data_IF_806216718428
#
_entry.id   IF_806216718428
#
_cell.length_a   1.000
_cell.length_b   1.000
_cell.length_c   1.000
_cell.angle_alpha   90.00
_cell.angle_beta   90.00
_cell.angle_gamma   90.00
#
_symmetry.space_group_name_H-M   'P 1'
#
loop_
_entity.id
_entity.type
_entity.pdbx_description
1 polymer ?
#
# COMPACT_ATOMS: atom_id res chain seq x y z
N UNK A 1 12.40 17.21 11.54
CA UNK A 1 11.62 17.42 10.80
C UNK A 1 10.62 16.53 9.78
N UNK A 2 9.12 16.99 9.72
CA UNK A 2 8.45 16.12 9.60
C UNK A 2 8.82 16.13 7.46
N UNK A 3 8.68 14.79 6.86
CA UNK A 3 9.27 14.57 5.71
C UNK A 3 7.93 14.75 4.92
N UNK A 4 7.97 15.91 4.11
CA UNK A 4 7.00 15.87 2.92
C UNK A 4 7.71 14.56 2.07
N UNK A 5 6.73 14.80 0.63
CA UNK A 5 7.16 13.53 -0.15
C UNK A 5 8.67 13.29 -0.79
N UNK A 6 9.78 13.92 -0.65
CA UNK A 6 11.21 13.91 -0.63
C UNK A 6 11.85 12.83 -0.20
N UNK A 7 10.90 12.42 0.83
CA UNK A 7 11.35 11.16 1.81
C UNK A 7 11.37 9.63 0.71
N UNK A 8 11.28 9.72 -0.89
CA UNK A 8 11.23 8.32 -1.14
C UNK A 8 12.64 7.68 -1.37
N UNK A 9 13.69 8.09 -1.26
CA UNK A 9 14.79 7.59 -1.99
C UNK A 9 16.00 6.87 -0.63
N UNK A 10 15.91 7.44 0.32
CA UNK A 10 16.79 7.05 1.80
C UNK A 10 16.98 5.45 2.10
N UNK A 11 17.05 4.57 1.52
CA UNK A 11 17.13 3.15 2.12
C UNK A 11 18.11 3.26 3.34
N UNK A 12 18.20 2.01 4.43
CA UNK A 12 19.32 1.75 5.55
C UNK A 12 19.71 0.65 5.00
N UNK A 13 19.80 -0.23 4.19
CA UNK A 13 20.50 -0.82 3.22
C UNK A 13 19.95 -1.22 2.00
N UNK A 14 21.55 -1.55 1.14
CA UNK A 14 20.71 -1.81 -0.10
C UNK A 14 19.88 -2.90 -0.51
N UNK A 15 20.48 -3.75 0.96
CA UNK A 15 19.32 -5.50 1.17
C UNK A 15 17.94 -5.29 1.37
N UNK A 16 17.44 -4.08 1.62
CA UNK A 16 16.22 -2.92 1.92
C UNK A 16 15.71 -2.72 0.75
N UNK A 17 16.08 -2.29 0.23
CA UNK A 17 15.88 -1.21 -1.42
C UNK A 17 15.52 -2.91 -2.13
N UNK A 18 16.36 -3.82 -2.18
CA UNK A 18 15.82 -4.95 -3.25
C UNK A 18 14.42 -5.93 -2.57
N UNK A 19 14.93 -6.04 -1.80
CA UNK A 19 13.51 -6.68 -0.54
C UNK A 19 12.37 -6.04 -1.20
N UNK A 20 12.50 -4.64 -1.11
CA UNK A 20 11.06 -3.79 -1.54
C UNK A 20 11.02 -3.40 -2.68
N UNK A 21 11.92 -3.82 -4.27
CA UNK A 21 11.59 -3.96 -5.76
C UNK A 21 10.85 -4.55 -6.35
N UNK A 22 10.89 -5.97 -5.90
CA UNK A 22 9.90 -6.86 -5.98
C UNK A 22 8.61 -7.12 -6.19
N UNK A 23 8.65 -6.65 -4.78
CA UNK A 23 6.50 -6.46 -4.10
C UNK A 23 5.96 -5.36 -5.34
N UNK A 24 7.13 -4.34 -4.96
CA UNK A 24 6.57 -3.08 -5.47
C UNK A 24 5.91 -3.19 -6.88
N UNK A 25 6.98 -3.87 -7.85
CA UNK A 25 7.20 -4.04 -9.26
C UNK A 25 5.86 -4.57 -9.63
N UNK A 26 5.78 -5.95 -9.43
CA UNK A 26 4.58 -6.88 -8.96
C UNK A 26 3.35 -6.72 -8.44
N UNK A 27 3.22 -5.95 -7.20
CA UNK A 27 1.95 -5.49 -6.74
C UNK A 27 1.33 -4.31 -7.34
N UNK A 28 2.39 -3.55 -7.91
CA UNK A 28 1.85 -2.64 -8.94
C UNK A 28 1.41 -2.84 -10.60
N UNK A 29 1.95 -3.78 -11.12
CA UNK A 29 1.38 -4.39 -12.12
C UNK A 29 0.24 -5.13 -11.78
N UNK A 30 -0.19 -5.79 -10.84
CA UNK A 30 -1.32 -6.38 -10.61
C UNK A 30 -2.28 -5.36 -10.28
N UNK A 31 -2.07 -4.40 -9.54
CA UNK A 31 -3.29 -3.22 -10.20
C UNK A 31 -3.22 -2.72 -11.55
N UNK A 32 -1.83 -1.92 -12.02
CA UNK A 32 -2.37 -1.91 -13.33
C UNK A 32 -2.92 -2.67 -14.51
N UNK A 33 -2.88 -3.83 -14.46
CA UNK A 33 -4.19 -4.55 -15.12
C UNK A 33 -5.46 -4.11 -15.46
N UNK A 34 -5.76 -3.43 -13.88
CA UNK A 34 -7.62 -3.21 -14.12
C UNK A 34 -7.06 -1.62 -14.98
N UNK A 35 -5.85 -0.86 -15.44
CA UNK A 35 -5.27 0.12 -16.49
C UNK A 35 -4.55 0.87 -16.14
N UNK A 36 -3.87 1.71 -16.45
CA UNK A 36 -2.77 2.75 -16.12
C UNK A 36 -3.30 3.68 -14.94
N UNK A 37 -4.62 4.23 -15.42
CA UNK A 37 -5.58 5.38 -14.98
C UNK A 37 -5.86 4.97 -13.50
N UNK A 38 -6.69 3.68 -13.41
CA UNK A 38 -6.62 3.15 -12.07
C UNK A 38 -5.46 2.89 -11.21
N UNK A 39 -4.49 2.39 -11.25
CA UNK A 39 -2.94 2.27 -10.98
C UNK A 39 -2.68 3.91 -10.30
N UNK A 40 -3.04 5.06 -11.52
CA UNK A 40 -2.30 6.02 -10.36
C UNK A 40 -3.26 6.78 -9.52
N UNK A 41 -4.43 6.52 -9.94
CA UNK A 41 -5.63 6.98 -8.65
C UNK A 41 -4.99 5.81 -7.41
N UNK A 42 -5.03 4.59 -7.55
CA UNK A 42 -4.66 3.70 -6.02
C UNK A 42 -3.64 4.51 -5.58
N UNK A 43 -2.23 4.47 -6.39
CA UNK A 43 -1.31 4.54 -6.03
C UNK A 43 -0.90 5.96 -5.69
N UNK A 44 -1.59 7.06 -6.04
CA UNK A 44 -1.77 8.14 -5.55
C UNK A 44 -2.46 8.26 -4.34
N UNK A 45 -4.11 7.93 -4.12
CA UNK A 45 -4.46 7.96 -2.52
C UNK A 45 -3.77 7.36 -2.01
N UNK A 46 -3.22 5.90 -2.20
CA UNK A 46 -2.84 5.23 -1.00
C UNK A 46 -1.65 6.28 -0.68
N UNK A 47 -0.56 6.82 -1.31
CA UNK A 47 0.58 7.91 -1.39
C UNK A 47 -0.29 9.13 -0.26
N UNK A 48 -1.19 9.43 -0.94
CA UNK A 48 -1.50 10.73 -0.38
C UNK A 48 -2.44 10.36 1.45
N UNK A 49 -3.24 9.93 1.46
CA UNK A 49 -3.86 9.25 3.07
C UNK A 49 -3.11 8.25 3.60
N UNK A 50 -2.00 7.78 3.40
CA UNK A 50 -1.11 7.26 4.38
C UNK A 50 -0.02 8.09 4.54
N UNK A 51 0.82 9.41 3.75
CA UNK A 51 0.97 10.15 4.15
C UNK A 51 0.12 10.77 4.97
N UNK A 52 -0.84 11.44 5.04
CA UNK A 52 -1.12 12.21 5.90
C UNK A 52 -1.62 11.63 7.40
N UNK A 53 -1.70 10.06 7.17
CA UNK A 53 -2.07 9.35 8.40
C UNK A 53 -0.95 9.25 9.40
N UNK A 54 0.35 9.21 8.46
CA UNK A 54 1.96 9.14 9.25
C UNK A 54 2.40 10.56 9.54
N UNK A 55 1.48 11.51 8.98
CA UNK A 55 1.77 12.87 9.00
C UNK A 55 1.18 13.56 10.70
N UNK A 56 -0.29 12.60 10.82
CA UNK A 56 -0.67 12.78 11.99
C UNK A 56 -0.23 12.30 13.13
N UNK A 57 -0.08 10.68 13.19
CA UNK A 57 0.49 10.17 14.16
C UNK A 57 1.28 9.18 13.93
N UNK A 58 2.39 9.30 13.38
CA UNK A 58 3.94 8.54 13.53
C UNK A 58 4.56 9.63 14.34
N UNK A 59 5.30 8.95 14.91
CA UNK A 59 6.46 9.78 15.84
C UNK A 59 7.59 10.21 14.83
N UNK A 60 8.09 11.62 15.90
CA UNK A 60 9.03 12.06 15.10
C UNK A 60 10.21 11.34 14.51
N UNK A 61 10.29 10.55 13.11
CA UNK A 61 11.21 9.81 12.37
C UNK A 61 11.47 10.94 11.47
N UNK A 62 12.08 9.93 10.43
CA UNK A 62 12.50 9.97 9.14
C UNK A 62 11.73 9.17 8.65
N UNK A 63 10.48 8.93 8.26
CA UNK A 63 9.39 8.31 7.81
C UNK A 63 9.59 8.48 5.96
N UNK A 64 11.27 7.64 5.51
CA UNK A 64 11.31 8.11 4.51
C UNK A 64 10.68 6.12 3.89
N UNK A 65 10.20 5.92 2.87
CA UNK A 65 10.28 4.69 2.38
C UNK A 65 8.68 4.67 1.32
N UNK A 66 9.35 4.16 0.17
CA UNK A 66 8.27 3.22 -0.98
C UNK A 66 7.76 1.96 -0.13
N UNK A 67 7.90 1.55 1.00
CA UNK A 67 7.07 0.32 1.78
C UNK A 67 5.64 0.67 1.85
N UNK A 68 5.50 2.14 2.47
CA UNK A 68 4.24 2.27 2.75
C UNK A 68 3.14 2.70 1.86
N UNK A 69 3.64 2.52 0.00
CA UNK A 69 3.20 2.16 -0.64
C UNK A 69 2.75 0.78 -1.19
N UNK A 70 3.81 -0.01 -0.94
CA UNK A 70 3.63 -1.14 -1.48
C UNK A 70 3.23 -1.80 -0.13
N UNK A 71 2.76 -1.89 1.36
CA UNK A 71 1.80 -2.36 2.28
C UNK A 71 0.40 -1.77 1.52
N UNK A 72 0.77 -0.40 1.09
CA UNK A 72 -1.22 -0.20 0.33
C UNK A 72 -1.62 -1.30 -0.66
N UNK A 73 -0.69 -1.11 -1.31
CA UNK A 73 -0.92 -1.44 -2.61
C UNK A 73 -1.80 -3.05 -2.48
N UNK A 74 -0.83 -3.88 -1.45
CA UNK A 74 -0.50 -5.30 -0.61
C UNK A 74 -2.22 -5.44 -0.39
N UNK A 75 -2.51 -4.29 0.98
CA UNK A 75 -3.42 -4.40 1.26
C UNK A 75 -4.94 -3.94 0.02
N UNK A 76 -4.67 -2.91 -0.47
CA UNK A 76 -5.44 -2.94 -1.57
C UNK A 76 -6.25 -3.94 -1.83
N UNK A 77 -5.15 -4.64 -2.69
CA UNK A 77 -5.33 -5.69 -4.06
C UNK A 77 -6.09 -7.58 -2.70
N UNK A 78 -6.09 -7.13 -1.51
CA UNK A 78 -6.99 -8.04 -0.55
C UNK A 78 -8.06 -7.74 -0.73
N UNK A 79 -8.00 -6.44 0.08
CA UNK A 79 -9.46 -5.75 0.52
C UNK A 79 -9.95 -5.33 -0.92
N UNK A 80 -9.98 -5.49 -1.96
CA UNK A 80 -10.39 -5.17 -2.99
C UNK A 80 -11.59 -6.51 -3.80
N UNK A 81 -10.85 -7.96 -3.00
CA UNK A 81 -11.52 -9.44 -3.04
C UNK A 81 -13.12 -9.20 -2.30
N UNK A 82 -12.65 -8.47 -1.46
CA UNK A 82 -14.45 -8.42 -0.38
C UNK A 82 -15.01 -7.28 -1.18
N UNK A 83 -14.72 -6.34 -1.23
CA UNK A 83 -14.98 -5.35 -2.14
C UNK A 83 -15.89 -5.53 -3.70
N UNK A 84 -15.10 -5.68 -4.67
CA UNK A 84 -15.50 -6.31 -6.15
C UNK A 84 -16.04 -7.37 -6.29
N UNK A 85 -16.04 -8.55 -5.10
CA UNK A 85 -16.16 -9.63 -5.51
C UNK A 85 -16.44 -10.65 -6.35
N UNK A 86 -15.62 -10.56 -7.31
CA UNK A 86 -15.43 -11.41 -8.67
C UNK A 86 -14.52 -12.46 -8.31
N UNK A 87 -14.53 -13.61 -8.95
CA UNK A 87 -14.04 -14.44 -9.43
C UNK A 87 -12.17 -13.91 -9.14
N UNK A 88 -12.12 -13.04 -10.23
CA UNK A 88 -10.36 -12.64 -10.93
C UNK A 88 -9.92 -12.17 -9.51
N UNK A 89 -11.00 -10.92 -9.07
CA UNK A 89 -10.49 -10.09 -7.60
C UNK A 89 -9.86 -10.96 -6.40
N UNK A 90 -10.69 -12.39 -6.39
CA UNK A 90 -10.22 -13.39 -5.24
C UNK A 90 -8.93 -14.08 -5.21
N UNK A 91 -8.92 -14.67 -6.88
CA UNK A 91 -7.72 -15.02 -7.24
C UNK A 91 -6.22 -14.70 -6.67
N UNK A 92 -7.09 -13.41 -7.75
CA UNK A 92 -5.69 -12.47 -7.17
C UNK A 92 -5.18 -12.05 -5.58
N UNK A 93 -5.99 -12.11 -4.71
CA UNK A 93 -6.02 -12.24 -3.60
C UNK A 93 -5.27 -12.99 -2.99
N UNK A 94 -5.72 -14.32 -3.44
CA UNK A 94 -4.65 -15.09 -2.89
C UNK A 94 -3.49 -15.53 -3.60
N UNK A 95 -3.31 -14.99 -4.56
CA UNK A 95 -1.72 -15.20 -5.15
C UNK A 95 -1.05 -14.27 -4.51
N UNK A 96 -1.62 -12.91 -3.95
CA UNK A 96 -1.02 -11.88 -3.37
C UNK A 96 -0.82 -12.47 -2.03
N UNK A 97 -1.39 -12.82 -1.14
CA UNK A 97 -1.36 -13.36 0.23
C UNK A 97 -0.21 -14.47 -0.16
N UNK A 98 -0.20 -15.22 -0.77
CA UNK A 98 0.62 -16.59 -0.66
C UNK A 98 2.28 -16.12 -1.24
N UNK A 99 1.98 -15.10 -2.23
CA UNK A 99 3.29 -14.73 -2.74
C UNK A 99 4.33 -13.66 -1.90
N UNK A 100 3.21 -12.75 -1.34
CA UNK A 100 3.84 -11.69 -0.29
C UNK A 100 3.26 -11.92 0.99
N UNK A 101 2.89 -13.06 1.52
CA UNK A 101 2.97 -13.64 3.20
C UNK A 101 3.64 -12.84 4.02
N UNK A 102 5.45 -12.78 3.78
CA UNK A 102 5.99 -12.36 4.39
C UNK A 102 6.04 -10.86 4.85
N UNK A 103 5.19 -9.90 4.37
CA UNK A 103 4.39 -8.57 4.85
C UNK A 103 4.15 -8.46 5.94
N UNK A 104 3.42 -9.47 5.88
CA UNK A 104 2.70 -9.71 7.72
C UNK A 104 3.83 -9.25 8.88
N UNK A 105 4.81 -9.51 8.38
CA UNK A 105 6.24 -9.43 9.54
C UNK A 105 6.84 -8.11 9.11
N UNK A 106 6.04 -7.62 8.57
CA UNK A 106 6.52 -5.99 8.37
C UNK A 106 5.64 -5.04 9.61
N UNK A 107 4.68 -5.43 9.47
CA UNK A 107 3.51 -5.34 11.13
C UNK A 107 4.62 -5.67 12.26
N UNK A 108 5.96 -6.36 12.27
CA UNK A 108 6.40 -6.52 13.73
C UNK A 108 6.94 -4.90 13.51
N UNK A 109 7.60 -4.38 14.62
CA UNK A 109 8.04 -3.20 15.09
C UNK A 109 9.69 -3.48 14.50
N UNK A 110 10.71 -2.87 14.24
CA UNK A 110 12.37 -3.16 14.04
C UNK A 110 13.13 -1.94 14.43
N UNK A 111 13.55 -1.65 14.74
CA UNK A 111 15.14 -0.44 14.85
C UNK A 111 15.01 0.07 13.50
N UNK A 112 14.90 1.12 12.96
CA UNK A 112 15.20 1.86 12.36
C UNK A 112 14.20 1.66 11.37
N UNK A 113 12.96 0.94 11.05
CA UNK A 113 12.27 0.44 9.97
C UNK A 113 10.53 1.68 10.87
N UNK A 114 10.30 1.92 9.79
CA UNK A 114 8.99 2.89 9.80
C UNK A 114 8.01 2.04 9.76
N UNK A 115 7.99 1.20 11.02
CA UNK A 115 6.21 0.82 11.30
C UNK A 115 5.21 1.62 10.90
N UNK A 116 5.12 2.71 11.27
CA UNK A 116 4.08 3.37 10.89
C UNK A 116 3.83 3.70 10.01
N UNK A 117 4.71 3.71 9.24
CA UNK A 117 4.16 3.95 7.13
C UNK A 117 3.75 2.70 7.15
N UNK A 118 3.67 1.71 7.67
CA UNK A 118 3.31 0.02 6.85
C UNK A 118 1.75 0.08 7.45
N UNK A 119 1.84 0.55 8.82
CA UNK A 119 0.46 0.62 9.14
C UNK A 119 -0.56 1.73 8.43
N UNK A 120 -0.05 2.81 8.49
CA UNK A 120 -0.39 3.77 7.65
C UNK A 120 -1.20 3.15 6.16
N UNK A 121 0.14 2.82 5.39
CA UNK A 121 -0.41 2.43 4.15
C UNK A 121 -1.41 1.11 3.97
N UNK A 122 -0.84 0.18 4.88
CA UNK A 122 -1.95 -0.61 4.72
C UNK A 122 -3.92 -0.64 4.89
N UNK A 123 -3.87 0.40 6.15
CA UNK A 123 -4.80 1.41 6.38
C UNK A 123 -5.58 2.28 5.00
N UNK A 124 -4.63 2.70 4.16
CA UNK A 124 -5.26 3.60 3.15
C UNK A 124 -5.23 2.86 2.19
N UNK A 125 -4.44 1.53 1.58
CA UNK A 125 -5.40 0.70 0.54
C UNK A 125 -6.48 -0.03 1.06
N UNK A 126 -6.75 -0.23 2.28
CA UNK A 126 -8.08 -0.29 2.36
C UNK A 126 -9.33 0.32 2.54
N UNK A 127 -9.02 1.59 2.67
CA UNK A 127 -9.33 2.63 2.57
C UNK A 127 -10.24 2.90 1.34
N UNK A 128 -9.15 2.85 0.47
CA UNK A 128 -8.80 3.09 -1.21
C UNK A 128 -9.60 2.39 -1.94
N UNK A 129 -9.24 0.68 -1.59
CA UNK A 129 -10.10 -0.29 -2.17
C UNK A 129 -12.00 -0.15 -1.72
N UNK A 130 -12.12 -0.10 -0.65
CA UNK A 130 -13.45 0.79 -0.06
C UNK A 130 -14.03 1.62 -1.20
N UNK A 131 -13.15 2.56 -1.16
CA UNK A 131 -13.82 4.24 -1.95
C UNK A 131 -14.39 4.03 -3.36
N UNK A 132 -13.01 3.07 -4.00
CA UNK A 132 -13.35 2.90 -5.45
C UNK A 132 -14.14 1.72 -5.70
N UNK A 133 -14.80 0.69 -4.87
CA UNK A 133 -15.62 -0.67 -5.81
C UNK A 133 -17.01 -0.49 -4.42
N UNK A 134 -17.20 0.19 -3.70
CA UNK A 134 -18.41 0.40 -2.88
C UNK A 134 -19.05 1.00 -3.56
N UNK A 135 -20.70 -0.51 -3.43
CA UNK A 135 -21.94 0.34 -4.50
C UNK A 135 -22.49 1.31 -4.15
N UNK A 136 -22.54 1.77 -2.88
CA UNK A 136 -23.18 2.91 -2.04
C UNK A 136 -22.73 4.74 -2.41
N UNK A 137 -21.27 4.57 -3.33
CA UNK A 137 -20.84 5.28 -3.49
C UNK A 137 -21.29 5.47 -5.31
N UNK A 138 -21.33 4.55 -5.74
CA UNK A 138 -21.84 4.41 -7.21
C UNK A 138 -23.24 4.61 -7.52
N UNK A 139 -24.22 4.49 -6.46
CA UNK A 139 -25.65 4.71 -6.88
C UNK A 139 -26.48 5.75 -6.30
N UNK A 140 -24.83 6.72 -6.48
CA UNK A 140 -25.92 8.37 -6.18
C UNK A 140 -25.94 8.97 -7.38
N UNK A 141 -25.68 8.40 -8.57
CA UNK A 141 -25.63 8.94 -10.17
C UNK A 141 -27.43 8.33 -10.88
#
# INVERSE_FOLDING_TARGET
MRPGCAAFFLHGSIQHLLSNLLPFIVLSWLVATEGVRRYAWVAGLVCLLGGLLVWSFGRSNIHVGASGLIFGLWAYLLARAWYQRSIASVLVALLVLAGYSGLVFGFVPVAGISFESHIAGALAGICVAWLMHSKALLAQK
#
